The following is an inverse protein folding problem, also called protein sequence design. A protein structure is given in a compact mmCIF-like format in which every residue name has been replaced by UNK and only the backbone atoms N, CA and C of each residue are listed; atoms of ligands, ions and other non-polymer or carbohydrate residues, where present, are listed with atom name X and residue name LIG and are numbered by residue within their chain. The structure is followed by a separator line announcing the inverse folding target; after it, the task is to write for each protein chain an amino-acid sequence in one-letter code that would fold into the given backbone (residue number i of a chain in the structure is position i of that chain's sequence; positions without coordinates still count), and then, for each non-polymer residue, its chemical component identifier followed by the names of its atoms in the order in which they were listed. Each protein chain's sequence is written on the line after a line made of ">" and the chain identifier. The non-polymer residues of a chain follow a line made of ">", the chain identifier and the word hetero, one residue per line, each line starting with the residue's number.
data_IF_087547886537
#
_entry.id   IF_087547886537
#
_cell.length_a   1.000
_cell.length_b   1.000
_cell.length_c   1.000
_cell.angle_alpha   90.00
_cell.angle_beta   90.00
_cell.angle_gamma   90.00
#
_symmetry.space_group_name_H-M   'P 1'
#
loop_
_entity.id
_entity.type
_entity.pdbx_description
1 polymer ?
#
# COMPACT_ATOMS: atom_id res chain seq x y z
N UNK A 1 -11.99 18.73 -2.50
CA UNK A 1 -11.62 17.47 -3.02
C UNK A 1 -12.33 17.28 -4.16
N UNK A 2 -11.63 17.07 -5.38
CA UNK A 2 -12.42 16.55 -6.91
C UNK A 2 -12.60 15.03 -6.40
N UNK A 3 -13.45 14.83 -6.87
CA UNK A 3 -13.75 13.39 -6.72
C UNK A 3 -13.36 12.71 -8.25
N UNK A 4 -12.35 12.01 -8.04
CA UNK A 4 -12.12 10.95 -8.76
C UNK A 4 -13.03 10.51 -9.56
N UNK A 5 -13.98 10.48 -10.40
CA UNK A 5 -14.84 10.09 -11.13
C UNK A 5 -14.54 8.35 -11.45
N UNK A 6 -15.51 7.16 -10.77
CA UNK A 6 -15.04 6.08 -11.04
C UNK A 6 -15.58 5.85 -12.30
N UNK A 7 -15.92 7.21 -13.39
CA UNK A 7 -16.36 7.15 -14.69
C UNK A 7 -15.79 6.85 -15.88
N UNK A 8 -14.18 6.27 -15.68
CA UNK A 8 -13.14 6.04 -16.46
C UNK A 8 -12.90 4.74 -16.78
N UNK A 9 -13.38 4.05 -15.65
CA UNK A 9 -12.59 2.48 -15.96
C UNK A 9 -13.82 1.99 -16.56
N UNK A 10 -13.41 0.91 -17.31
CA UNK A 10 -15.09 0.14 -18.14
C UNK A 10 -15.60 -0.51 -17.04
N UNK A 11 -16.56 -0.39 -16.39
CA UNK A 11 -17.31 -0.08 -15.32
C UNK A 11 -18.34 -2.36 -15.82
N UNK A 12 -17.96 -2.66 -16.56
CA UNK A 12 -18.86 -3.72 -16.74
C UNK A 12 -18.01 -5.23 -16.30
N UNK A 13 -16.87 -5.06 -16.10
CA UNK A 13 -16.45 -6.25 -15.42
C UNK A 13 -16.15 -5.85 -13.66
N UNK A 14 -16.27 -4.62 -13.51
CA UNK A 14 -16.11 -4.81 -11.83
C UNK A 14 -17.28 -5.02 -10.89
N UNK A 15 -17.72 -6.09 -9.98
CA UNK A 15 -17.75 -6.46 -8.99
C UNK A 15 -18.31 -5.42 -7.82
N UNK A 16 -18.73 -5.03 -7.14
CA UNK A 16 -18.84 -4.18 -6.15
C UNK A 16 -19.62 -5.36 -5.11
N UNK A 17 -18.31 -5.64 -3.86
CA UNK A 17 -19.13 -6.62 -2.42
C UNK A 17 -19.12 -5.89 -1.57
N UNK A 18 -20.36 -5.71 -0.55
CA UNK A 18 -20.00 -5.26 0.48
C UNK A 18 -20.18 -6.16 1.38
N UNK A 19 -18.82 -5.97 2.56
CA UNK A 19 -18.57 -6.46 3.48
C UNK A 19 -18.62 -5.84 5.01
N UNK A 20 -19.16 -7.03 6.10
CA UNK A 20 -18.74 -6.45 7.57
C UNK A 20 -17.31 -6.91 7.68
N UNK A 21 -16.56 -5.95 7.87
CA UNK A 21 -15.16 -6.00 8.05
C UNK A 21 -14.81 -6.23 9.84
N UNK A 22 -15.86 -6.33 10.89
CA UNK A 22 -16.03 -7.11 11.76
C UNK A 22 -16.22 -8.87 11.95
N UNK A 23 -16.60 -9.03 10.64
CA UNK A 23 -16.94 -10.77 10.41
C UNK A 23 -16.12 -11.26 9.32
N UNK A 24 -15.25 -12.02 10.01
CA UNK A 24 -14.78 -13.33 9.24
C UNK A 24 -14.97 -14.11 8.62
N UNK A 25 -16.31 -14.66 8.62
CA UNK A 25 -16.95 -15.28 7.79
C UNK A 25 -17.88 -14.24 6.54
N UNK A 26 -18.13 -13.30 6.74
CA UNK A 26 -18.04 -11.97 5.64
C UNK A 26 -16.99 -12.07 4.63
N UNK A 27 -16.43 -11.49 5.31
CA UNK A 27 -14.69 -11.50 4.41
C UNK A 27 -14.19 -12.49 3.63
N UNK A 28 -14.61 -13.98 4.31
CA UNK A 28 -13.91 -15.48 3.52
C UNK A 28 -14.72 -15.18 2.93
N UNK A 29 -15.90 -15.46 2.83
CA UNK A 29 -17.14 -15.46 1.59
C UNK A 29 -16.81 -14.53 0.29
N UNK A 30 -16.52 -13.20 0.75
CA UNK A 30 -16.25 -12.94 -0.13
C UNK A 30 -15.09 -12.63 -1.14
N UNK A 31 -14.21 -13.33 -0.47
CA UNK A 31 -12.83 -13.71 -0.80
C UNK A 31 -12.54 -14.99 -1.82
N UNK A 32 -13.61 -15.81 -1.16
CA UNK A 32 -13.38 -17.38 -1.89
C UNK A 32 -13.55 -17.32 -4.12
N UNK A 33 -12.31 -17.93 -4.46
CA UNK A 33 -12.49 -17.82 -5.64
C UNK A 33 -11.45 -16.47 -6.05
N UNK A 34 -10.67 -15.66 -5.62
CA UNK A 34 -10.27 -14.45 -5.37
C UNK A 34 -8.28 -14.92 -5.80
N UNK A 35 -7.95 -14.82 -6.79
CA UNK A 35 -6.67 -14.95 -7.05
C UNK A 35 -5.97 -13.90 -6.01
N UNK A 36 -6.11 -12.66 -6.17
CA UNK A 36 -4.80 -12.17 -5.53
C UNK A 36 -5.83 -10.96 -5.11
N UNK A 37 -5.18 -10.32 -3.59
CA UNK A 37 -5.91 -9.59 -2.82
C UNK A 37 -4.88 -8.12 -2.87
N UNK A 38 -5.58 -7.12 -3.16
CA UNK A 38 -4.80 -5.38 -3.07
C UNK A 38 -5.38 -4.89 -1.75
N UNK A 39 -4.65 -4.94 -0.89
CA UNK A 39 -5.05 -3.95 0.75
C UNK A 39 -4.76 -2.48 0.15
N UNK A 40 -5.63 -1.62 0.27
CA UNK A 40 -5.65 -0.05 0.30
C UNK A 40 -6.36 0.59 1.36
N UNK A 41 -6.27 0.07 2.60
CA UNK A 41 -6.60 -0.03 3.68
C UNK A 41 -6.00 0.71 4.50
N UNK A 42 -6.47 2.05 5.00
CA UNK A 42 -5.90 3.28 5.98
C UNK A 42 -4.81 2.55 7.16
N UNK A 43 -3.64 3.22 7.01
CA UNK A 43 -2.90 2.76 8.07
C UNK A 43 -3.10 2.75 9.27
N UNK A 44 -4.17 3.58 9.54
CA UNK A 44 -4.88 3.36 11.07
C UNK A 44 -5.55 2.51 11.37
N UNK A 45 -6.05 1.45 10.40
CA UNK A 45 -6.82 1.02 10.52
C UNK A 45 -6.48 -0.77 10.77
N UNK A 46 -5.87 -0.50 11.83
CA UNK A 46 -4.27 -1.99 11.87
C UNK A 46 -5.28 -3.23 11.93
N UNK A 47 -6.07 -3.39 12.81
CA UNK A 47 -6.83 -4.64 13.21
C UNK A 47 -7.91 -4.83 12.16
N UNK A 48 -8.44 -4.40 10.91
CA UNK A 48 -9.18 -4.83 9.99
C UNK A 48 -8.00 -5.07 8.86
N UNK A 49 -6.64 -4.80 8.68
CA UNK A 49 -6.04 -5.64 7.84
C UNK A 49 -5.17 -6.91 9.15
N UNK A 50 -5.32 -6.89 9.82
CA UNK A 50 -5.03 -7.99 10.23
C UNK A 50 -6.05 -9.17 9.91
N UNK A 51 -7.29 -8.58 9.84
CA UNK A 51 -8.60 -9.56 9.79
C UNK A 51 -9.06 -9.89 8.18
N UNK A 52 -8.69 -8.80 7.00
CA UNK A 52 -8.52 -9.41 5.85
C UNK A 52 -7.34 -10.24 5.34
N UNK A 53 -6.24 -10.15 5.73
CA UNK A 53 -5.33 -11.15 5.84
C UNK A 53 -5.67 -12.93 6.46
N UNK A 54 -5.95 -12.67 7.30
CA UNK A 54 -6.48 -14.02 7.95
C UNK A 54 -7.71 -14.53 7.18
N UNK A 55 -8.50 -13.58 6.50
CA UNK A 55 -9.72 -14.12 5.52
C UNK A 55 -9.26 -14.44 4.41
N UNK A 56 -8.24 -13.69 3.95
CA UNK A 56 -7.58 -14.03 2.11
C UNK A 56 -7.05 -15.29 2.03
N UNK A 57 -6.15 -15.34 3.47
CA UNK A 57 -5.71 -16.97 3.74
C UNK A 57 -6.45 -17.92 3.69
N UNK A 58 -7.45 -17.86 4.58
CA UNK A 58 -8.77 -18.79 5.14
C UNK A 58 -9.73 -19.04 3.45
N UNK A 59 -9.27 -18.33 2.59
CA UNK A 59 -10.06 -18.27 1.28
C UNK A 59 -9.27 -18.59 0.15
N UNK A 60 -7.75 -18.83 0.66
CA UNK A 60 -7.09 -19.43 -0.34
C UNK A 60 -5.99 -18.83 -1.37
N UNK A 61 -6.32 -17.40 -1.36
CA UNK A 61 -6.09 -16.45 -2.15
C UNK A 61 -4.56 -16.75 -2.58
N UNK A 62 -4.01 -16.77 -3.49
CA UNK A 62 -2.95 -17.49 -4.15
C UNK A 62 -1.73 -15.85 -3.62
N UNK A 63 -1.91 -14.60 -3.69
CA UNK A 63 -1.46 -13.47 -3.93
C UNK A 63 -2.04 -12.45 -2.87
N UNK A 64 -0.86 -11.59 -2.30
CA UNK A 64 -1.27 -10.31 -1.39
C UNK A 64 -0.71 -9.16 -1.26
N UNK A 65 -1.47 -8.26 -1.55
CA UNK A 65 -0.19 -6.85 -1.72
C UNK A 65 -0.89 -6.17 -0.31
N UNK A 66 0.05 -6.14 0.64
CA UNK A 66 -0.33 -5.03 1.94
C UNK A 66 -0.20 -3.62 1.23
N UNK A 67 -0.91 -3.04 2.08
CA UNK A 67 -1.35 -1.51 2.40
C UNK A 67 -0.04 -0.62 2.95
N UNK A 68 1.08 -0.69 2.29
CA UNK A 68 2.21 -0.33 2.42
C UNK A 68 2.49 1.06 1.54
N UNK A 69 2.09 1.21 0.63
CA UNK A 69 2.57 2.26 -0.64
C UNK A 69 3.26 3.65 0.39
N UNK A 70 4.18 3.48 0.64
CA UNK A 70 5.25 4.59 1.82
C UNK A 70 6.18 4.24 2.01
N UNK A 71 6.85 4.66 2.51
CA UNK A 71 7.97 4.59 3.43
C UNK A 71 8.46 3.32 3.75
N UNK A 72 9.66 2.95 3.82
CA UNK A 72 10.13 1.39 3.89
C UNK A 72 9.97 1.47 5.86
N UNK A 73 10.36 0.29 6.13
CA UNK A 73 10.27 -0.06 7.61
C UNK A 73 11.36 -0.41 8.04
N UNK A 74 12.74 -0.04 7.55
CA UNK A 74 13.53 -0.70 7.78
C UNK A 74 14.64 0.35 8.42
N UNK A 75 13.95 1.09 9.07
CA UNK A 75 14.54 1.88 9.95
C UNK A 75 13.97 1.70 11.46
N UNK A 76 15.24 1.05 12.35
CA UNK A 76 14.90 0.71 13.96
C UNK A 76 14.77 2.26 14.33
N UNK A 77 15.13 3.04 14.33
CA UNK A 77 14.27 4.24 15.28
C UNK A 77 13.26 4.77 14.89
N UNK A 78 12.50 4.45 13.16
CA UNK A 78 11.32 4.40 13.29
C UNK A 78 10.06 3.72 13.88
N UNK A 79 10.58 2.65 14.05
CA UNK A 79 10.15 1.40 14.24
C UNK A 79 10.02 1.31 15.62
N UNK A 80 11.05 1.68 16.55
CA UNK A 80 11.19 2.17 18.01
C UNK A 80 10.04 3.49 18.32
N UNK A 81 10.13 4.67 18.13
CA UNK A 81 9.40 5.70 18.13
C UNK A 81 8.47 6.14 17.65
N UNK A 82 7.83 5.43 16.88
CA UNK A 82 6.24 5.70 15.85
C UNK A 82 5.66 4.20 15.72
N UNK A 83 4.53 4.05 16.47
CA UNK A 83 3.41 2.65 16.57
C UNK A 83 3.29 2.34 15.66
N UNK A 84 2.98 3.22 14.35
CA UNK A 84 2.51 2.93 12.89
C UNK A 84 3.82 2.23 12.52
N UNK A 85 5.04 2.77 12.23
CA UNK A 85 5.59 1.63 12.03
C UNK A 85 6.14 -0.11 12.64
N UNK A 86 6.03 0.20 13.29
CA UNK A 86 5.68 -1.07 14.31
C UNK A 86 5.14 -1.95 13.80
N UNK A 87 3.49 -1.65 14.01
CA UNK A 87 2.48 -2.67 12.94
C UNK A 87 2.96 -2.83 11.86
N UNK A 88 3.74 -1.95 10.90
CA UNK A 88 4.17 -2.29 9.49
C UNK A 88 4.79 -3.44 9.60
N UNK A 89 5.96 -3.29 10.67
CA UNK A 89 6.97 -4.80 10.33
C UNK A 89 5.91 -6.04 11.34
N UNK A 90 5.19 -5.64 11.81
CA UNK A 90 4.54 -7.01 12.21
C UNK A 90 3.77 -7.46 10.99
N UNK A 91 3.19 -7.10 10.45
CA UNK A 91 2.66 -7.58 8.68
C UNK A 91 3.48 -8.04 7.94
N UNK A 92 4.42 -7.50 7.79
CA UNK A 92 5.29 -7.94 6.70
C UNK A 92 6.02 -9.44 7.67
N UNK A 93 6.55 -9.40 8.89
CA UNK A 93 7.00 -10.68 9.43
C UNK A 93 5.91 -11.86 9.41
N UNK A 94 4.70 -11.19 9.46
CA UNK A 94 3.61 -12.25 9.45
C UNK A 94 3.52 -12.93 7.81
N UNK A 95 3.37 -12.08 7.02
CA UNK A 95 3.19 -12.31 5.64
C UNK A 95 4.81 -13.44 5.02
N UNK A 96 5.95 -13.12 5.61
CA UNK A 96 7.00 -13.87 5.59
C UNK A 96 6.75 -15.24 6.06
N UNK A 97 5.92 -15.01 6.97
CA UNK A 97 6.06 -16.52 7.48
C UNK A 97 4.77 -17.30 7.00
N UNK A 98 4.09 -16.69 6.96
CA UNK A 98 2.69 -17.02 5.81
C UNK A 98 3.49 -17.60 4.37
N UNK A 99 4.04 -16.89 4.25
CA UNK A 99 4.62 -17.60 2.36
C UNK A 99 5.90 -18.48 2.80
N UNK A 100 6.59 -18.80 3.63
CA UNK A 100 7.45 -19.56 4.15
C UNK A 100 6.63 -21.05 4.46
N UNK A 101 5.78 -20.64 5.31
CA UNK A 101 4.34 -22.34 5.35
C UNK A 101 3.76 -22.10 3.85
N UNK A 102 3.72 -21.87 2.91
CA UNK A 102 3.51 -21.92 1.68
C UNK A 102 1.67 -21.99 1.35
N UNK A 103 1.14 -21.00 2.28
CA UNK A 103 0.35 -20.34 2.50
C UNK A 103 -0.53 -19.54 1.49
N UNK A 104 0.31 -18.41 1.23
CA UNK A 104 0.11 -17.10 0.58
C UNK A 104 1.03 -16.87 -0.33
N UNK A 105 1.48 -16.06 -1.57
CA UNK A 105 2.88 -15.33 -1.64
C UNK A 105 2.71 -14.35 -1.82
N UNK A 106 3.70 -12.53 -1.48
CA UNK A 106 3.09 -11.74 -1.43
C UNK A 106 4.17 -10.36 -1.94
N UNK A 107 3.87 -9.26 -2.48
CA UNK A 107 4.84 -8.13 -2.40
C UNK A 107 4.60 -7.23 -2.05
N UNK A 108 5.72 -6.61 -1.03
CA UNK A 108 5.30 -5.18 -0.84
C UNK A 108 5.51 -3.70 -1.71
N UNK A 109 5.07 -2.78 -1.41
CA UNK A 109 4.98 -2.06 -2.61
C UNK A 109 5.57 -0.51 -1.88
N UNK A 110 7.11 -0.47 -1.94
CA UNK A 110 7.32 0.62 -1.48
C UNK A 110 7.37 1.66 -1.91
N UNK A 111 6.37 3.09 -2.46
CA UNK A 111 6.27 4.59 -3.56
C UNK A 111 7.20 5.39 -2.64
N UNK A 112 7.68 5.48 -1.65
CA UNK A 112 7.81 6.80 -1.28
C UNK A 112 6.82 7.84 -0.72
N UNK A 113 6.65 9.27 -0.95
CA UNK A 113 6.03 10.14 -1.37
C UNK A 113 4.59 10.04 -1.91
N UNK A 114 4.08 9.75 -2.16
CA UNK A 114 2.48 10.04 -3.19
C UNK A 114 2.70 12.02 -3.36
N UNK A 115 3.56 11.52 -4.78
CA UNK A 115 3.50 13.02 -5.82
C UNK A 115 2.43 13.51 -5.62
N UNK A 116 1.31 13.56 -5.85
CA UNK A 116 0.18 14.51 -5.81
C UNK A 116 0.65 14.99 -4.38
N UNK A 117 -0.10 14.20 -3.24
CA UNK A 117 -0.30 14.55 -1.83
C UNK A 117 1.00 15.73 -1.58
N UNK A 118 2.82 15.86 -2.36
CA UNK A 118 3.40 16.55 -1.60
C UNK A 118 2.94 18.00 -2.25
N UNK A 119 2.52 17.89 -4.14
CA UNK A 119 1.83 19.17 -4.58
C UNK A 119 0.88 19.61 -3.91
N UNK A 120 0.23 18.97 -2.98
CA UNK A 120 -1.25 19.43 -2.78
C UNK A 120 -1.09 19.77 -1.10
N UNK A 121 0.24 20.08 -0.73
CA UNK A 121 0.62 20.91 0.77
C UNK A 121 0.99 20.81 1.53
N UNK A 122 1.31 19.09 0.88
CA UNK A 122 2.48 18.30 1.84
C UNK A 122 4.21 18.91 2.05
N UNK A 123 4.62 19.30 0.80
CA UNK A 123 5.51 19.76 0.52
C UNK A 123 5.89 21.14 0.13
N UNK A 124 4.90 21.84 -0.65
CA UNK A 124 4.32 23.23 -0.66
C UNK A 124 3.23 23.59 -0.10
N UNK A 125 3.19 24.65 0.18
CA UNK A 125 2.09 25.34 0.59
C UNK A 125 1.55 26.32 -0.58
N UNK A 126 1.05 25.71 -1.48
CA UNK A 126 0.70 26.31 -2.65
C UNK A 126 -0.55 27.68 -2.15
N UNK A 127 -1.32 27.73 -1.30
CA UNK A 127 -1.86 28.96 -0.82
C UNK A 127 -1.15 29.98 -0.14
N UNK A 128 0.10 29.80 0.39
CA UNK A 128 0.69 30.98 1.17
C UNK A 128 2.07 30.83 0.50
N UNK A 129 2.12 30.51 -0.79
CA UNK A 129 3.59 30.21 -1.44
C UNK A 129 4.77 30.05 -0.70
N UNK A 130 5.05 29.22 -0.03
CA UNK A 130 6.15 28.50 0.69
C UNK A 130 6.14 27.61 0.80
N UNK A 131 7.55 27.04 1.22
CA UNK A 131 7.81 25.87 1.52
C UNK A 131 8.60 26.05 3.29
N UNK A 132 8.33 24.82 4.06
CA UNK A 132 8.85 24.61 4.80
C UNK A 132 10.26 23.31 4.48
N UNK A 133 11.48 23.62 5.07
CA UNK A 133 12.71 23.17 4.53
C UNK A 133 12.44 22.07 5.96
N UNK A 134 13.13 20.77 5.57
CA UNK A 134 13.00 19.96 6.05
C UNK A 134 14.44 19.38 6.25
N UNK A 135 15.14 19.81 7.29
CA UNK A 135 16.89 18.94 7.37
C UNK A 135 17.59 19.86 6.15
N UNK A 136 17.29 21.04 6.33
CA UNK A 136 18.08 22.17 5.48
C UNK A 136 17.37 21.87 3.68
N UNK A 137 16.29 20.67 3.61
CA UNK A 137 15.92 20.83 2.30
C UNK A 137 16.71 20.36 0.98
N UNK A 138 18.45 19.73 1.29
CA UNK A 138 18.94 19.30 0.36
C UNK A 138 18.79 17.61 0.37
N UNK A 139 18.08 17.16 0.95
CA UNK A 139 17.86 15.55 1.23
C UNK A 139 16.52 15.20 0.17
N UNK A 140 16.96 14.26 -0.66
CA UNK A 140 16.37 13.79 -1.95
C UNK A 140 15.01 12.90 -1.25
N UNK A 141 14.09 13.30 -1.85
CA UNK A 141 12.67 12.39 -1.48
C UNK A 141 12.28 12.07 -2.42
N UNK A 142 12.13 10.52 -2.63
CA UNK A 142 11.38 9.59 -3.72
C UNK A 142 10.28 9.89 -3.76
N UNK A 143 8.92 10.45 -4.81
CA UNK A 143 8.54 9.90 -4.85
C UNK A 143 7.57 9.66 -5.94
N UNK A 144 6.36 9.32 -5.78
CA UNK A 144 5.63 8.43 -6.96
C UNK A 144 4.11 8.93 -7.48
N UNK A 145 3.96 9.04 -8.50
CA UNK A 145 2.51 9.57 -8.86
C UNK A 145 1.35 7.99 -8.65
N UNK A 146 0.20 8.62 -8.39
CA UNK A 146 -0.62 7.51 -8.19
C UNK A 146 -0.76 6.88 -9.28
N UNK A 147 -1.14 6.99 -10.59
CA UNK A 147 -0.88 6.02 -11.65
C UNK A 147 0.17 5.21 -12.16
N UNK A 148 1.25 5.37 -11.72
CA UNK A 148 2.49 4.86 -11.74
C UNK A 148 2.30 3.49 -10.99
N UNK A 149 1.64 4.22 -9.78
CA UNK A 149 1.61 3.01 -8.89
C UNK A 149 0.10 1.93 -9.13
N UNK A 150 -0.47 2.26 -9.90
CA UNK A 150 -1.47 1.63 -10.12
C UNK A 150 -1.52 0.80 -11.64
N UNK A 151 -0.03 0.98 -12.24
CA UNK A 151 0.89 0.24 -13.09
C UNK A 151 1.32 -0.37 -12.59
N UNK A 152 2.32 -0.47 -11.41
CA UNK A 152 3.33 -1.03 -10.78
C UNK A 152 2.32 -2.42 -10.46
N UNK A 153 1.10 -2.02 -9.35
CA UNK A 153 -0.10 -3.27 -9.22
C UNK A 153 0.00 -4.16 -9.77
N UNK A 154 -0.74 -3.95 -11.06
CA UNK A 154 -1.24 -4.53 -12.25
C UNK A 154 0.03 -5.20 -13.30
N UNK A 155 1.34 -4.79 -12.90
CA UNK A 155 2.39 -5.38 -13.85
C UNK A 155 2.84 -6.47 -12.37
N UNK A 156 2.42 -6.22 -11.19
CA UNK A 156 2.64 -7.27 -9.67
C UNK A 156 2.07 -8.76 -10.38
N UNK A 157 0.75 -7.96 -10.57
CA UNK A 157 -0.84 -8.99 -10.80
C UNK A 157 -0.48 -9.84 -12.02
N UNK A 158 -0.06 -9.19 -13.06
CA UNK A 158 0.61 -9.90 -14.40
C UNK A 158 1.78 -10.80 -14.46
N UNK A 159 2.48 -11.20 -12.90
CA UNK A 159 3.89 -11.87 -12.97
C UNK A 159 5.04 -11.28 -12.75
N UNK A 160 5.15 -9.88 -13.81
CA UNK A 160 6.32 -9.13 -14.05
C UNK A 160 7.17 -9.18 -12.66
N UNK A 161 7.34 -9.43 -11.57
CA UNK A 161 7.86 -9.53 -10.45
C UNK A 161 7.73 -10.50 -9.31
N UNK A 162 6.96 -11.97 -10.03
CA UNK A 162 7.27 -13.39 -9.50
C UNK A 162 8.34 -13.72 -8.32
N UNK A 163 7.68 -13.72 -7.31
CA UNK A 163 8.94 -14.10 -6.27
C UNK A 163 9.46 -12.99 -5.39
N UNK A 164 9.54 -12.03 -6.08
CA UNK A 164 10.24 -10.79 -5.02
C UNK A 164 9.32 -9.95 -4.15
N UNK A 165 9.43 -10.41 -2.98
CA UNK A 165 8.74 -9.84 -1.53
C UNK A 165 9.00 -8.64 -0.89
N UNK A 166 9.65 -7.62 -1.93
CA UNK A 166 9.05 -6.68 -1.81
C UNK A 166 9.36 -5.44 -3.66
N UNK A 167 9.11 -4.59 -3.61
CA UNK A 167 9.01 -3.61 -4.81
C UNK A 167 9.23 -2.14 -4.81
N UNK A 168 10.01 -1.93 -5.01
CA UNK A 168 10.25 0.06 -4.50
C UNK A 168 10.41 0.73 -6.04
N UNK A 169 9.31 1.96 -5.73
CA UNK A 169 9.21 2.60 -6.60
C UNK A 169 9.33 4.13 -6.60
N UNK A 170 9.95 4.78 -7.85
CA UNK A 170 9.85 6.10 -7.73
C UNK A 170 9.68 6.85 -9.07
N UNK A 171 8.61 7.58 -9.06
CA UNK A 171 9.30 8.04 -10.54
C UNK A 171 9.99 9.44 -10.58
N UNK A 172 10.54 10.37 -9.67
CA UNK A 172 11.01 11.34 -9.09
C UNK A 172 12.12 11.11 -8.00
N UNK A 173 13.20 11.83 -7.70
CA UNK A 173 13.36 12.09 -6.39
C UNK A 173 13.51 13.69 -6.45
N UNK A 174 13.09 14.40 -5.49
CA UNK A 174 13.02 15.96 -5.33
C UNK A 174 13.94 16.17 -4.24
N UNK A 175 14.39 17.53 -4.36
CA UNK A 175 15.32 18.22 -2.52
C UNK A 175 14.15 19.26 -2.69
N UNK A 176 13.67 19.87 -1.53
CA UNK A 176 13.23 21.24 -1.03
C UNK A 176 14.15 22.26 -2.13
N UNK A 177 15.21 22.12 -2.19
CA UNK A 177 16.16 23.10 -2.70
C UNK A 177 16.58 22.77 -4.16
#
# INVERSE_FOLDING_TARGET
>A
MPSLSLLALPTESLRNTQVDYSSQKSLVSALVGTEAVVSAIATQSVDIQDTVLEAAVSAKVKFFILSEFGLASNNPRLNRDFSIWANKVRFQERLAALKSEGRIDYTLVLTGLFLNWGMDGFLIDVKNKSIELWDGGDRPIPMTSMPSIGKAIVALLQGKAKGRSEVRLKDINISQK
#
